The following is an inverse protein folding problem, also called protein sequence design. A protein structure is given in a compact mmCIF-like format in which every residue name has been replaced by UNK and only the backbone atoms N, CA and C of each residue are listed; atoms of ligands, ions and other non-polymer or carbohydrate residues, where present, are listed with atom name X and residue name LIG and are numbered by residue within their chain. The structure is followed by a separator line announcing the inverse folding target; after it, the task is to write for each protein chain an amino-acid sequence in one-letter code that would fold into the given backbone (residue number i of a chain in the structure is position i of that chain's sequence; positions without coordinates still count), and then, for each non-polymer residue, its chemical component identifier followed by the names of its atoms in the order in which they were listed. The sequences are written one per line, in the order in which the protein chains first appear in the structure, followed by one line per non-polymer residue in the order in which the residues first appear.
data_IF_795493531773
#
_entry.id   IF_795493531773
#
_cell.length_a   1.000
_cell.length_b   1.000
_cell.length_c   1.000
_cell.angle_alpha   90.00
_cell.angle_beta   90.00
_cell.angle_gamma   90.00
#
_symmetry.space_group_name_H-M   'P 1'
#
loop_
_entity.id
_entity.type
_entity.pdbx_description
1 polymer ?
#
# COMPACT_ATOMS: atom_id res chain seq x y z
N UNK A 1 13.53 9.60 -23.25
CA UNK A 1 12.43 10.40 -22.29
C UNK A 1 12.46 8.46 -21.75
N UNK A 2 12.91 8.68 -20.41
CA UNK A 2 13.03 7.37 -19.64
C UNK A 2 11.69 6.55 -19.23
N UNK A 3 12.42 5.09 -19.71
CA UNK A 3 10.86 4.36 -19.31
C UNK A 3 10.51 4.28 -18.30
N UNK A 4 11.77 4.37 -16.93
CA UNK A 4 11.28 4.38 -15.35
C UNK A 4 10.18 5.58 -15.25
N UNK A 5 10.36 6.70 -15.75
CA UNK A 5 9.67 7.73 -15.16
C UNK A 5 8.11 7.17 -15.34
N UNK A 6 7.65 6.60 -16.58
CA UNK A 6 6.51 6.67 -17.41
C UNK A 6 5.94 5.22 -16.60
N UNK A 7 6.26 4.23 -16.05
CA UNK A 7 6.54 3.11 -15.29
C UNK A 7 5.89 3.51 -14.26
N UNK A 8 6.76 4.66 -13.31
CA UNK A 8 6.40 5.07 -12.04
C UNK A 8 5.09 5.68 -12.57
N UNK A 9 4.64 6.97 -13.25
CA UNK A 9 3.43 7.14 -13.56
C UNK A 9 2.34 6.47 -13.22
N UNK A 10 2.18 5.20 -14.42
CA UNK A 10 1.49 4.28 -14.42
C UNK A 10 1.07 3.90 -13.34
N UNK A 11 2.21 3.37 -12.35
CA UNK A 11 1.88 2.74 -11.12
C UNK A 11 1.28 3.90 -9.92
N UNK A 12 1.73 5.56 -10.16
CA UNK A 12 1.12 6.15 -9.19
C UNK A 12 -0.62 6.78 -9.33
N UNK A 13 -0.73 6.55 -10.84
CA UNK A 13 -2.15 6.38 -11.36
C UNK A 13 -3.12 5.61 -10.80
N UNK A 14 -2.56 3.76 -11.06
CA UNK A 14 -2.62 2.69 -10.50
C UNK A 14 -3.35 3.09 -8.83
N UNK A 15 -2.51 3.35 -8.39
CA UNK A 15 -2.98 4.11 -6.56
C UNK A 15 -3.98 4.66 -6.51
N UNK A 16 -3.88 5.94 -7.30
CA UNK A 16 -4.94 6.37 -7.28
C UNK A 16 -6.34 6.11 -8.23
N UNK A 17 -6.53 5.81 -8.82
CA UNK A 17 -7.76 4.30 -9.23
C UNK A 17 -8.21 3.68 -7.93
N UNK A 18 -6.93 2.86 -7.25
CA UNK A 18 -7.55 2.16 -5.93
C UNK A 18 -7.97 2.95 -5.21
N UNK A 19 -7.49 3.75 -4.59
CA UNK A 19 -8.34 5.15 -4.08
C UNK A 19 -9.38 5.53 -4.20
N UNK A 20 -10.00 6.01 -5.45
CA UNK A 20 -11.28 6.30 -5.88
C UNK A 20 -12.09 5.21 -6.18
N UNK A 21 -11.75 4.11 -6.17
CA UNK A 21 -12.55 2.82 -6.02
C UNK A 21 -12.82 2.63 -4.48
N UNK A 22 -12.20 2.70 -3.99
CA UNK A 22 -11.93 2.49 -2.62
C UNK A 22 -13.16 3.46 -2.00
N UNK A 23 -13.24 4.97 -2.16
CA UNK A 23 -13.97 6.07 -1.90
C UNK A 23 -15.28 5.77 -2.05
N UNK A 24 -15.29 4.98 -4.02
CA UNK A 24 -16.98 4.54 -4.19
C UNK A 24 -17.59 4.01 -2.84
N UNK A 25 -16.55 2.38 -3.11
CA UNK A 25 -16.84 1.08 -2.53
C UNK A 25 -18.32 2.07 -0.79
N UNK A 26 -16.95 2.53 -0.26
CA UNK A 26 -17.00 2.84 1.12
C UNK A 26 -18.38 3.99 0.81
N UNK A 27 -18.87 4.64 -0.26
CA UNK A 27 -19.88 5.78 -0.36
C UNK A 27 -20.85 4.81 -0.75
N UNK A 28 -21.10 3.93 -1.81
CA UNK A 28 -22.13 3.42 -2.31
C UNK A 28 -23.01 2.39 -1.11
N UNK A 29 -22.17 1.91 -0.39
CA UNK A 29 -22.71 0.50 1.09
C UNK A 29 -23.77 1.09 1.69
N UNK A 30 -24.32 3.06 1.14
CA UNK A 30 -25.70 2.96 2.16
C UNK A 30 -26.00 2.90 3.84
N UNK A 31 -25.72 2.21 4.39
CA UNK A 31 -25.66 1.81 5.77
C UNK A 31 -25.85 2.87 6.86
N UNK A 32 -26.88 3.33 7.90
CA UNK A 32 -27.32 4.58 7.95
C UNK A 32 -25.55 4.52 9.03
N UNK A 33 -25.20 5.48 9.36
CA UNK A 33 -24.21 5.46 9.96
C UNK A 33 -24.72 5.23 11.26
N UNK A 34 -24.10 4.25 12.45
CA UNK A 34 -24.99 4.34 13.66
C UNK A 34 -24.55 5.23 14.16
N UNK A 35 -25.18 5.91 14.64
CA UNK A 35 -24.78 7.15 15.17
C UNK A 35 -24.37 6.63 16.82
N UNK A 36 -23.08 6.49 16.63
CA UNK A 36 -22.46 6.83 18.22
C UNK A 36 -22.48 8.44 18.19
N UNK A 37 -23.10 8.75 19.14
CA UNK A 37 -22.87 10.11 19.61
C UNK A 37 -22.24 10.76 20.66
N UNK A 38 -20.85 10.24 19.72
CA UNK A 38 -19.23 11.16 19.88
C UNK A 38 -19.15 12.06 19.41
N UNK A 39 -19.26 12.91 19.73
CA UNK A 39 -18.57 14.73 19.72
C UNK A 39 -17.91 14.06 17.73
N UNK A 40 -18.75 15.52 17.08
CA UNK A 40 -18.55 15.74 15.97
C UNK A 40 -17.30 15.70 15.55
N UNK A 41 -16.28 15.39 15.04
CA UNK A 41 -14.77 15.42 14.74
C UNK A 41 -14.59 17.04 14.81
N UNK A 42 -13.72 17.37 15.35
CA UNK A 42 -12.80 18.41 15.03
C UNK A 42 -12.62 18.55 13.15
N UNK A 43 -12.85 19.84 12.32
CA UNK A 43 -12.27 19.72 11.24
C UNK A 43 -10.84 19.30 11.07
N UNK A 44 -9.69 19.61 12.02
CA UNK A 44 -8.45 19.61 12.45
C UNK A 44 -8.15 17.97 12.18
N UNK A 45 -8.91 17.12 13.44
CA UNK A 45 -8.98 15.34 13.15
C UNK A 45 -9.51 14.81 11.70
N UNK A 46 -9.90 15.49 11.00
CA UNK A 46 -10.59 14.95 9.61
C UNK A 46 -9.75 15.03 8.52
N UNK A 47 -8.62 16.79 8.75
CA UNK A 47 -7.64 16.88 7.62
C UNK A 47 -6.44 16.00 8.07
N UNK A 48 -6.29 15.39 9.57
CA UNK A 48 -4.84 14.71 9.56
C UNK A 48 -5.22 13.51 9.41
N UNK A 49 -6.71 12.80 9.26
CA UNK A 49 -7.19 11.37 8.86
C UNK A 49 -6.72 11.14 7.52
N UNK A 50 -7.61 12.09 6.45
CA UNK A 50 -7.20 12.41 5.53
C UNK A 50 -5.83 12.08 4.82
N UNK A 51 -4.84 13.13 5.57
CA UNK A 51 -3.77 13.16 5.16
C UNK A 51 -2.50 11.79 5.98
N UNK A 52 -3.24 11.42 6.39
CA UNK A 52 -2.66 10.24 7.34
C UNK A 52 -3.26 8.79 5.96
N UNK A 53 -3.64 8.67 5.44
CA UNK A 53 -4.40 7.99 4.50
C UNK A 53 -3.67 8.19 3.39
N UNK A 54 -3.47 9.34 2.46
CA UNK A 54 -3.01 9.79 1.59
C UNK A 54 -1.29 9.19 1.40
N UNK A 55 -0.82 10.19 2.57
CA UNK A 55 0.84 9.71 3.08
C UNK A 55 1.13 8.17 2.98
N UNK A 56 0.21 7.44 4.18
CA UNK A 56 0.31 5.78 3.82
C UNK A 56 -0.42 5.42 2.78
N UNK A 57 -0.79 5.10 1.71
CA UNK A 57 -1.20 5.38 0.19
C UNK A 57 -0.11 5.23 -0.34
N UNK A 58 0.69 6.76 -0.24
CA UNK A 58 1.82 6.71 -1.30
C UNK A 58 3.28 6.09 -0.53
N UNK A 59 2.86 5.38 0.36
CA UNK A 59 3.92 4.92 0.64
C UNK A 59 3.67 3.43 0.74
N UNK A 60 2.23 2.86 0.79
CA UNK A 60 2.06 2.13 0.31
C UNK A 60 2.40 1.31 -1.39
N UNK A 61 1.52 2.12 -2.27
CA UNK A 61 1.97 1.86 -3.60
C UNK A 61 3.33 2.61 -4.37
N UNK A 62 3.74 3.45 -3.31
CA UNK A 62 5.19 3.91 -3.77
C UNK A 62 5.05 5.15 -5.12
N UNK A 63 3.85 5.53 -4.48
CA UNK A 63 3.66 7.12 -6.01
C UNK A 63 4.99 7.85 -6.67
N UNK A 64 5.86 7.61 -5.31
CA UNK A 64 7.19 8.23 -5.44
C UNK A 64 8.37 7.58 -6.70
N UNK A 65 7.98 6.52 -7.44
CA UNK A 65 8.31 5.57 -8.71
C UNK A 65 9.31 6.55 -9.49
N UNK A 66 8.65 7.68 -9.55
CA UNK A 66 8.85 8.08 -10.97
C UNK A 66 10.81 9.41 -10.12
N UNK A 67 10.53 9.40 -9.30
CA UNK A 67 12.14 9.78 -8.35
C UNK A 67 13.65 9.00 -8.39
N UNK A 68 14.82 9.14 -8.70
CA UNK A 68 15.85 8.56 -8.59
C UNK A 68 15.75 7.75 -7.42
N UNK A 69 16.42 6.48 -7.88
CA UNK A 69 16.62 5.68 -6.59
C UNK A 69 17.39 6.11 -5.60
N UNK A 70 18.61 6.79 -6.07
CA UNK A 70 19.58 7.33 -4.76
C UNK A 70 19.35 8.51 -5.32
N UNK A 71 20.15 9.48 -3.55
CA UNK A 71 20.62 11.17 -4.46
C UNK A 71 21.75 10.55 -4.43
N UNK A 72 22.82 12.16 -5.12
CA UNK A 72 23.75 11.97 -5.13
C UNK A 72 25.03 11.94 -4.00
N UNK A 73 24.55 11.36 -2.62
CA UNK A 73 25.17 11.03 -1.59
C UNK A 73 24.86 9.33 -1.22
N UNK A 74 25.36 8.53 -1.74
CA UNK A 74 25.23 7.09 -1.58
C UNK A 74 25.40 6.85 -0.28
N UNK A 75 24.59 5.95 0.18
CA UNK A 75 25.42 5.36 1.95
C UNK A 75 24.98 6.43 3.15
N UNK A 76 24.81 7.54 2.76
CA UNK A 76 24.39 8.58 3.94
C UNK A 76 22.98 8.21 4.68
N UNK A 77 23.00 8.69 5.81
CA UNK A 77 21.46 8.72 6.46
C UNK A 77 20.29 8.93 5.96
N UNK A 78 20.63 10.88 4.73
CA UNK A 78 19.96 11.23 4.27
C UNK A 78 19.55 10.28 2.33
N UNK A 79 20.31 9.27 2.09
CA UNK A 79 20.64 8.48 1.11
C UNK A 79 19.72 6.70 1.69
N UNK A 80 19.50 6.72 2.39
CA UNK A 80 18.34 5.58 2.83
C UNK A 80 17.06 6.12 3.83
N UNK A 81 17.11 7.49 4.15
CA UNK A 81 15.67 8.23 4.43
C UNK A 81 14.94 8.03 3.17
N UNK A 82 15.90 8.92 2.18
CA UNK A 82 15.41 9.12 0.74
C UNK A 82 14.81 7.50 -0.05
N UNK A 83 16.16 6.46 0.30
CA UNK A 83 14.99 5.04 -0.14
C UNK A 83 14.11 4.59 0.59
N UNK A 84 14.29 4.91 1.86
CA UNK A 84 12.79 3.91 2.68
C UNK A 84 11.33 4.66 2.26
N UNK A 85 11.70 6.24 1.82
CA UNK A 85 10.22 6.57 1.45
C UNK A 85 10.61 6.90 -0.30
N UNK A 86 11.13 6.40 -1.14
CA UNK A 86 10.97 5.86 -2.29
C UNK A 86 10.56 4.17 -2.66
N UNK A 87 11.03 3.31 -1.82
CA UNK A 87 10.43 2.06 -1.78
C UNK A 87 9.43 2.01 -1.46
N UNK A 88 8.33 0.96 -1.78
CA UNK A 88 7.14 1.19 -1.12
C UNK A 88 7.53 0.06 -0.49
N UNK A 89 6.40 -0.16 0.57
CA UNK A 89 6.10 -0.89 2.28
C UNK A 89 6.70 -2.44 1.52
N UNK A 90 6.15 -2.56 0.43
CA UNK A 90 6.03 -4.58 -0.47
C UNK A 90 7.63 -4.69 -0.48
N UNK A 91 8.60 -3.19 -1.12
CA UNK A 91 9.49 -3.83 -1.51
C UNK A 91 10.70 -2.97 -0.30
N UNK A 92 10.58 -2.91 0.96
CA UNK A 92 11.29 -2.90 2.19
C UNK A 92 12.16 -3.96 2.36
N UNK A 93 11.45 -5.26 1.78
CA UNK A 93 12.94 -6.35 1.80
C UNK A 93 13.72 -6.09 1.22
N UNK A 94 13.84 -5.73 0.04
CA UNK A 94 15.43 -4.70 -0.81
C UNK A 94 16.14 -4.30 0.46
N UNK A 95 15.58 -3.41 1.10
CA UNK A 95 16.66 -2.65 2.06
C UNK A 95 16.71 -3.47 3.47
N UNK A 96 16.18 -4.57 3.56
CA UNK A 96 16.34 -5.27 4.90
C UNK A 96 16.76 -6.22 4.62
N UNK A 97 16.92 -6.89 3.20
CA UNK A 97 17.60 -8.14 2.92
C UNK A 97 18.33 -8.17 1.94
N UNK A 98 18.53 -7.42 0.75
CA UNK A 98 18.62 -7.00 0.08
C UNK A 98 18.03 -7.37 -1.61
N UNK A 99 18.25 -7.46 -2.89
CA UNK A 99 17.90 -8.01 -3.77
C UNK A 99 17.61 -9.24 -4.25
N UNK A 100 18.32 -10.23 -3.70
CA UNK A 100 17.98 -11.44 -3.51
C UNK A 100 16.48 -11.84 -2.97
N UNK A 101 16.14 -10.90 -2.12
CA UNK A 101 15.41 -11.16 -1.64
C UNK A 101 13.78 -10.16 -1.45
N UNK A 102 14.37 -9.56 -3.09
CA UNK A 102 13.19 -8.73 -3.37
C UNK A 102 11.75 -9.38 -3.69
N UNK A 103 10.66 -9.35 -3.55
CA UNK A 103 9.52 -9.83 -3.66
C UNK A 103 9.34 -10.55 -2.66
N UNK A 104 9.71 -10.87 -1.24
CA UNK A 104 9.53 -11.37 -0.07
C UNK A 104 8.22 -11.94 0.20
N UNK A 105 7.97 -13.34 0.47
CA UNK A 105 6.65 -13.67 0.29
C UNK A 105 6.05 -12.98 1.30
N UNK A 106 6.09 -12.36 2.46
CA UNK A 106 5.19 -11.78 4.02
C UNK A 106 5.31 -9.95 3.71
N UNK A 107 6.15 -9.51 2.71
CA UNK A 107 6.20 -8.06 2.61
C UNK A 107 5.36 -8.08 1.07
N UNK A 108 5.38 -8.78 0.18
CA UNK A 108 4.41 -8.92 -0.79
C UNK A 108 3.03 -9.59 -0.29
N UNK A 109 2.41 -9.50 0.83
CA UNK A 109 1.38 -10.08 1.47
C UNK A 109 0.23 -9.57 1.69
N UNK A 110 -0.83 -10.01 2.20
CA UNK A 110 -2.07 -8.97 2.76
C UNK A 110 -1.37 -9.19 4.07
N UNK A 111 -0.26 -9.92 4.93
CA UNK A 111 -0.14 -9.74 5.95
C UNK A 111 0.29 -8.63 6.67
N UNK A 112 0.94 -7.69 6.24
CA UNK A 112 1.17 -6.50 6.83
C UNK A 112 0.44 -5.57 7.00
N UNK A 113 -0.83 -5.32 5.75
CA UNK A 113 -2.13 -4.59 6.12
C UNK A 113 -3.00 -5.25 7.36
N UNK A 114 -3.03 -6.89 7.44
CA UNK A 114 -3.68 -7.14 8.34
C UNK A 114 -3.15 -6.45 10.01
N UNK A 115 -1.99 -6.80 9.88
CA UNK A 115 -1.15 -6.39 11.10
C UNK A 115 -1.43 -4.59 11.70
N UNK A 116 -1.05 -4.28 10.37
CA UNK A 116 -1.17 -2.48 10.68
C UNK A 116 -2.57 -2.19 10.67
N UNK A 117 -3.82 -2.91 10.48
CA UNK A 117 -4.94 -2.48 10.72
C UNK A 117 -5.69 -2.56 12.24
N UNK A 118 -5.03 -4.12 12.68
CA UNK A 118 -5.33 -4.82 13.92
C UNK A 118 -4.66 -3.82 15.01
N UNK A 119 -3.67 -3.18 14.52
CA UNK A 119 -2.78 -2.37 15.65
C UNK A 119 -3.64 -1.09 15.65
N UNK A 120 -4.18 -0.75 14.83
CA UNK A 120 -4.20 0.72 14.28
C UNK A 120 -5.62 0.88 14.56
N UNK A 121 -7.12 -0.34 14.86
CA UNK A 121 -8.22 -0.62 15.15
C UNK A 121 -8.98 0.23 15.62
N UNK A 122 -8.32 0.65 16.98
CA UNK A 122 -8.64 1.72 18.00
C UNK A 122 -8.86 3.17 17.75
N UNK A 123 -8.01 3.61 17.11
CA UNK A 123 -7.50 5.04 16.74
C UNK A 123 -7.83 5.61 15.70
N UNK A 124 -8.65 6.35 15.43
CA UNK A 124 -9.06 7.26 14.25
C UNK A 124 -8.17 7.66 13.55
N UNK A 125 -7.50 8.27 13.60
CA UNK A 125 -6.24 8.80 12.68
C UNK A 125 -5.27 7.56 12.22
N UNK A 126 -5.97 6.53 13.32
CA UNK A 126 -4.58 5.15 13.05
C UNK A 126 -5.21 4.49 11.74
N UNK A 127 -6.09 4.44 12.02
CA UNK A 127 -7.36 3.59 10.96
C UNK A 127 -7.58 4.24 9.89
N UNK A 128 -7.22 5.86 9.73
CA UNK A 128 -6.99 6.00 8.37
C UNK A 128 -5.90 5.96 7.55
N UNK A 129 -4.19 5.92 8.22
CA UNK A 129 -3.53 5.53 8.24
C UNK A 129 -3.66 4.42 7.23
N UNK A 130 -4.13 2.72 8.44
CA UNK A 130 -4.20 1.63 8.02
C UNK A 130 -4.60 1.69 7.01
N UNK A 131 -6.02 2.01 6.39
CA UNK A 131 -6.79 1.87 5.21
C UNK A 131 -5.73 2.41 3.91
N UNK A 132 -5.03 3.74 4.40
CA UNK A 132 -4.09 4.37 2.89
C UNK A 132 -3.34 3.45 2.90
N UNK A 133 -2.24 2.75 3.67
CA UNK A 133 -1.40 1.40 3.98
C UNK A 133 -2.03 0.28 2.88
N UNK A 134 -3.00 -0.12 3.31
CA UNK A 134 -3.93 -1.46 2.30
C UNK A 134 -4.52 -1.46 1.18
N UNK A 135 -4.87 0.35 0.75
CA UNK A 135 -4.99 0.19 -0.09
C UNK A 135 -3.59 0.45 -1.12
N UNK A 136 -3.02 1.48 -0.72
CA UNK A 136 -1.42 1.62 -1.29
C UNK A 136 -1.04 0.29 -1.54
N UNK A 137 -0.90 -1.05 -0.57
CA UNK A 137 0.02 -1.90 -1.19
C UNK A 137 -0.99 -2.68 -1.63
N UNK A 138 -2.31 -3.07 -1.70
CA UNK A 138 -3.38 -3.42 -2.67
C UNK A 138 -3.21 -3.02 -4.51
N UNK A 139 -2.90 -1.98 -4.53
CA UNK A 139 -2.65 -1.45 -6.01
C UNK A 139 -1.52 -1.91 -6.01
N UNK A 140 -0.21 -1.64 -5.56
CA UNK A 140 1.44 -2.50 -5.78
C UNK A 140 1.29 -3.81 -6.17
N UNK A 141 0.57 -4.55 -5.02
CA UNK A 141 0.83 -6.30 -5.43
C UNK A 141 -0.04 -6.35 -6.94
N UNK A 142 -1.24 -5.88 -7.23
CA UNK A 142 -1.57 -5.87 -8.26
C UNK A 142 -1.31 -5.54 -9.52
N UNK A 143 -0.84 -4.37 -9.26
CA UNK A 143 0.12 -3.53 -10.38
C UNK A 143 1.76 -4.85 -10.73
N UNK A 144 2.26 -4.94 -10.02
CA UNK A 144 3.56 -6.37 -9.80
C UNK A 144 2.58 -7.49 -10.65
N UNK A 145 1.28 -8.12 -10.40
CA UNK A 145 0.60 -8.82 -10.94
C UNK A 145 0.38 -9.05 -12.52
N UNK A 146 0.18 -7.45 -12.69
CA UNK A 146 -0.42 -7.24 -14.31
C UNK A 146 1.45 -6.98 -15.06
N UNK A 147 2.90 -6.53 -14.23
CA UNK A 147 3.25 -5.86 -15.04
C UNK A 147 4.62 -6.64 -14.98
N UNK A 148 4.62 -7.80 -13.95
CA UNK A 148 5.63 -8.57 -14.08
C UNK A 148 5.91 -9.83 -14.95
N UNK A 149 7.32 -10.21 -15.57
CA UNK A 149 7.84 -11.20 -16.15
C UNK A 149 7.35 -12.19 -15.84
N UNK A 150 7.48 -13.08 -16.66
CA UNK A 150 6.94 -15.02 -15.63
C UNK A 150 8.48 -15.59 -14.86
N UNK A 151 9.21 -14.90 -15.80
CA UNK A 151 10.97 -14.89 -14.75
C UNK A 151 10.82 -14.44 -13.10
N UNK A 152 9.79 -13.24 -12.74
CA UNK A 152 9.49 -12.53 -11.59
C UNK A 152 9.15 -13.51 -11.03
N UNK A 153 9.83 -14.28 -9.70
CA UNK A 153 9.50 -14.67 -8.51
C UNK A 153 8.97 -14.29 -7.41
N UNK A 154 8.33 -14.51 -6.30
CA UNK A 154 7.81 -14.58 -4.91
C UNK A 154 8.59 -15.55 -4.33
N UNK A 155 9.46 -14.53 -3.44
CA UNK A 155 10.90 -15.50 -2.74
C UNK A 155 9.82 -15.80 -1.12
N UNK A 156 10.62 -17.50 -0.95
CA UNK A 156 9.86 -17.83 0.59
C UNK A 156 11.34 -17.93 0.89
N UNK A 157 12.39 -18.67 0.08
CA UNK A 157 13.73 -18.47 0.48
C UNK A 157 14.60 -18.16 -0.84
N UNK A 158 15.81 -18.32 -0.31
CA UNK A 158 16.69 -18.07 -1.82
C UNK A 158 16.55 -18.77 -2.83
N UNK A 159 16.54 -20.36 -2.15
CA UNK A 159 15.89 -21.77 -3.77
C UNK A 159 14.44 -22.32 -3.11
N UNK A 160 13.70 -21.69 -2.91
CA UNK A 160 12.28 -21.93 -2.67
C UNK A 160 11.44 -20.38 -2.85
N UNK A 161 11.05 -20.39 -4.19
CA UNK A 161 10.19 -18.99 -4.80
C UNK A 161 8.85 -19.98 -6.00
N UNK A 162 7.88 -19.15 -5.68
CA UNK A 162 6.86 -18.93 -6.88
C UNK A 162 7.16 -18.09 -7.96
N UNK A 163 6.65 -18.67 -9.26
CA UNK A 163 7.03 -18.05 -10.57
C UNK A 163 5.92 -18.03 -11.32
N UNK A 164 5.69 -17.63 -12.01
CA UNK A 164 4.86 -17.61 -13.48
C UNK A 164 3.62 -17.04 -12.84
N UNK A 165 2.40 -17.37 -13.41
CA UNK A 165 0.89 -17.60 -12.64
C UNK A 165 0.64 -17.50 -11.74
N UNK A 166 1.30 -18.56 -11.13
CA UNK A 166 0.99 -19.08 -9.78
C UNK A 166 1.82 -17.83 -8.64
N UNK A 167 2.79 -17.10 -9.23
CA UNK A 167 3.06 -15.70 -8.29
C UNK A 167 2.15 -14.58 -9.07
N UNK A 168 1.49 -14.52 -9.98
CA UNK A 168 0.37 -13.70 -10.33
C UNK A 168 -0.51 -13.89 -9.28
N UNK A 169 -0.89 -14.60 -9.39
CA UNK A 169 -2.41 -15.47 -8.76
C UNK A 169 -2.23 -15.19 -7.17
N UNK A 170 -0.90 -15.30 -6.64
CA UNK A 170 -0.55 -14.78 -5.27
C UNK A 170 -0.67 -13.34 -5.26
N UNK A 171 -0.49 -12.97 -6.09
CA UNK A 171 -0.23 -10.88 -5.68
C UNK A 171 -1.70 -10.63 -5.80
N UNK A 172 -2.26 -11.06 -6.72
CA UNK A 172 -3.78 -10.85 -6.95
C UNK A 172 -4.70 -11.26 -5.69
N UNK A 173 -4.41 -12.13 -5.52
CA UNK A 173 -5.58 -12.66 -4.05
C UNK A 173 -5.00 -11.82 -3.15
N UNK A 174 -3.41 -11.86 -2.72
CA UNK A 174 -3.24 -10.72 -1.68
C UNK A 174 -4.11 -9.33 -1.85
N UNK A 175 -3.65 -9.03 -2.92
CA UNK A 175 -4.43 -7.74 -3.55
C UNK A 175 -5.69 -7.34 -2.96
N UNK A 176 -6.48 -8.60 -3.71
CA UNK A 176 -7.91 -8.63 -3.05
C UNK A 176 -8.41 -8.79 -1.83
N UNK A 177 -7.44 -9.45 -0.96
CA UNK A 177 -7.64 -9.43 0.44
C UNK A 177 -7.44 -8.01 1.35
N UNK A 178 -6.45 -7.41 1.02
CA UNK A 178 -5.99 -6.20 1.20
C UNK A 178 -6.66 -5.17 1.39
N UNK A 179 -7.44 -4.91 0.15
CA UNK A 179 -7.68 -3.76 -0.26
C UNK A 179 -9.70 -4.30 0.35
N UNK A 180 -9.78 -5.53 0.11
CA UNK A 180 -11.45 -5.83 0.88
C UNK A 180 -11.27 -5.69 2.30
N UNK A 181 -10.07 -6.28 2.89
CA UNK A 181 -10.19 -5.41 4.45
C UNK A 181 -10.13 -4.08 4.69
N UNK A 182 -9.64 -3.51 4.26
CA UNK A 182 -9.67 -1.49 3.98
C UNK A 182 -10.99 -1.64 3.79
N UNK A 183 -11.58 -1.72 2.92
CA UNK A 183 -13.02 -1.35 2.44
C UNK A 183 -14.09 -1.82 3.42
N UNK A 184 -13.91 -3.17 4.11
CA UNK A 184 -15.16 -3.66 4.72
C UNK A 184 -14.73 -2.98 6.39
N UNK A 185 -13.55 -2.65 6.59
CA UNK A 185 -13.55 -2.06 7.91
C UNK A 185 -13.46 -0.46 7.70
N UNK A 186 -13.44 0.04 6.63
CA UNK A 186 -14.01 1.24 6.74
C UNK A 186 -15.16 1.70 6.28
N UNK A 187 -16.10 0.63 6.04
CA UNK A 187 -17.58 1.12 6.28
C UNK A 187 -18.33 0.77 7.64
N UNK A 188 -17.29 0.49 8.37
CA UNK A 188 -18.06 0.52 9.66
C UNK A 188 -17.03 1.75 10.97
N UNK A 189 -16.25 2.37 9.78
CA UNK A 189 -15.69 3.55 10.84
C UNK A 189 -15.41 4.95 9.46
N UNK A 190 -16.96 4.99 8.98
CA UNK A 190 -17.11 6.36 7.81
C UNK A 190 -16.38 7.43 8.36
N UNK A 191 -16.51 7.85 9.71
CA UNK A 191 -16.74 9.05 9.87
C UNK A 191 -15.32 9.90 10.36
N UNK A 192 -14.05 8.78 9.94
CA UNK A 192 -12.84 8.51 9.87
C UNK A 192 -12.26 9.70 8.65
N UNK A 193 -13.29 9.35 7.28
CA UNK A 193 -12.27 9.80 6.06
C UNK A 193 -12.85 11.05 5.86
#
# INVERSE_FOLDING_TARGET
MNPYFWNGLQHALAGLGCAWAFFALTRASGAPATETTLASPSDAGRRASRLGFWLSLAMGSSALFFLPAHIDRPGTWADWLWQLTHYPVPDWDILWLGMPWHRWFLTHSAVIPFVTMGLTFEHRLWRAVGYGLAVGMASHLAWDAITQSDRTPIVFLPDLALRGDSARAWLLVNAAIAFGVAALTAREHRADL
#
